data_IF_262795581436
#
_entry.id   IF_262795581436
#
_cell.length_a   1.000
_cell.length_b   1.000
_cell.length_c   1.000
_cell.angle_alpha   90.00
_cell.angle_beta   90.00
_cell.angle_gamma   90.00
#
_symmetry.space_group_name_H-M   'P 1'
#
loop_
_entity.id
_entity.type
_entity.pdbx_description
1 polymer ?
#
# COMPACT_ATOMS: atom_id res chain seq x y z
N UNK A 1 -17.25 -17.59 -18.74
CA UNK A 1 -16.43 -16.57 -18.45
C UNK A 1 -15.45 -17.76 -18.44
N UNK A 2 -14.61 -17.80 -19.47
CA UNK A 2 -13.25 -18.24 -19.41
C UNK A 2 -12.46 -17.58 -18.14
N UNK A 3 -11.90 -17.83 -17.41
CA UNK A 3 -11.00 -16.86 -16.90
C UNK A 3 -9.23 -17.69 -17.47
N UNK A 4 -8.53 -16.52 -18.38
CA UNK A 4 -7.69 -16.47 -18.64
C UNK A 4 -6.78 -16.65 -17.36
N UNK A 5 -5.67 -17.36 -17.82
CA UNK A 5 -4.57 -17.52 -16.47
C UNK A 5 -3.06 -16.29 -17.14
N UNK A 6 -3.05 -15.48 -16.20
CA UNK A 6 -2.02 -14.23 -16.06
C UNK A 6 -1.01 -15.31 -15.90
N UNK A 7 0.19 -14.77 -16.12
CA UNK A 7 1.52 -15.43 -15.33
C UNK A 7 2.33 -14.46 -15.19
N UNK A 8 2.96 -14.11 -14.16
CA UNK A 8 3.90 -13.13 -13.53
C UNK A 8 5.57 -13.83 -13.29
N UNK A 9 6.45 -13.33 -13.84
CA UNK A 9 7.90 -13.76 -14.00
C UNK A 9 8.58 -12.74 -13.13
N UNK A 10 9.30 -12.86 -11.89
CA UNK A 10 9.97 -11.95 -11.29
C UNK A 10 11.35 -12.60 -10.90
N UNK A 11 12.41 -11.64 -10.71
CA UNK A 11 13.71 -12.40 -10.05
C UNK A 11 13.43 -13.53 -8.41
N UNK A 12 13.89 -14.22 -8.21
CA UNK A 12 13.84 -14.47 -7.00
C UNK A 12 14.50 -13.80 -6.08
N UNK A 13 14.29 -12.84 -4.91
CA UNK A 13 14.76 -12.32 -4.09
C UNK A 13 15.40 -13.20 -3.16
N UNK A 14 16.92 -13.46 -2.63
CA UNK A 14 17.31 -14.28 -1.52
C UNK A 14 18.07 -13.30 -0.46
N UNK A 15 17.43 -13.46 0.51
CA UNK A 15 17.91 -12.80 1.77
C UNK A 15 16.94 -13.45 2.76
N UNK A 16 17.16 -12.47 3.80
CA UNK A 16 16.74 -12.73 5.67
C UNK A 16 15.18 -11.45 5.59
N UNK A 17 14.23 -11.58 5.76
CA UNK A 17 13.09 -11.17 6.35
C UNK A 17 13.28 -10.64 7.25
N UNK A 18 12.67 -9.81 7.59
CA UNK A 18 12.44 -9.07 9.17
C UNK A 18 11.04 -10.03 9.77
N UNK A 19 10.39 -10.68 9.67
CA UNK A 19 9.18 -11.76 10.07
C UNK A 19 9.77 -12.52 11.24
N UNK A 20 9.43 -11.88 12.21
CA UNK A 20 9.51 -12.54 13.34
C UNK A 20 11.27 -12.09 14.05
N UNK A 21 11.78 -11.10 13.40
CA UNK A 21 13.25 -10.91 13.96
C UNK A 21 13.01 -9.72 14.07
N UNK A 22 14.00 -8.49 15.06
CA UNK A 22 14.34 -8.05 15.67
C UNK A 22 14.99 -6.85 14.77
N UNK A 23 14.14 -5.89 13.74
CA UNK A 23 14.48 -5.05 12.52
C UNK A 23 14.57 -3.87 13.17
N UNK A 24 14.73 -2.98 14.45
CA UNK A 24 14.37 -1.98 14.71
C UNK A 24 15.41 -0.80 15.18
N UNK A 25 16.93 -1.77 14.36
CA UNK A 25 18.15 -1.14 14.91
C UNK A 25 17.75 0.33 14.12
N UNK A 26 18.33 0.88 14.46
CA UNK A 26 18.43 2.62 13.52
C UNK A 26 18.95 2.64 12.26
N UNK A 27 19.71 2.14 11.88
CA UNK A 27 20.13 1.95 10.24
C UNK A 27 19.14 1.20 9.69
N UNK A 28 18.62 0.81 10.07
CA UNK A 28 17.81 -0.43 8.89
C UNK A 28 16.49 0.52 9.10
N UNK A 29 15.74 0.80 10.10
CA UNK A 29 14.77 2.17 10.32
C UNK A 29 15.16 3.49 8.98
N UNK A 30 16.27 3.79 9.28
CA UNK A 30 16.45 5.10 8.16
C UNK A 30 16.20 4.39 6.88
N UNK A 31 17.09 3.33 6.39
CA UNK A 31 16.33 2.35 5.35
C UNK A 31 15.02 1.71 4.72
N UNK A 32 14.50 1.61 6.10
CA UNK A 32 12.99 1.19 5.63
C UNK A 32 11.84 2.77 5.37
N UNK A 33 12.41 4.16 6.02
CA UNK A 33 11.83 5.08 6.08
C UNK A 33 12.34 5.53 4.48
N UNK A 34 13.86 5.54 4.18
CA UNK A 34 14.26 5.69 2.49
C UNK A 34 13.18 5.11 1.61
N UNK A 35 13.02 3.57 2.10
CA UNK A 35 12.34 2.69 0.47
C UNK A 35 10.87 3.26 1.06
N UNK A 36 10.20 3.65 2.05
CA UNK A 36 9.10 4.18 2.14
C UNK A 36 8.82 5.70 1.33
N UNK A 37 10.16 6.74 1.28
CA UNK A 37 9.85 7.50 0.97
C UNK A 37 9.93 7.65 -0.66
N UNK A 38 10.59 6.76 -1.16
CA UNK A 38 10.48 6.47 -2.75
C UNK A 38 9.37 6.04 -3.02
N UNK A 39 8.40 5.31 -2.44
CA UNK A 39 7.44 4.87 -2.57
C UNK A 39 5.85 6.08 -2.60
N UNK A 40 6.28 6.71 -1.72
CA UNK A 40 5.50 8.27 -0.89
C UNK A 40 5.73 9.44 -2.38
N UNK A 41 6.80 8.90 -2.78
CA UNK A 41 7.54 10.12 -3.65
C UNK A 41 6.26 10.39 -4.90
N UNK A 42 5.78 9.63 -5.25
CA UNK A 42 4.64 9.32 -6.52
C UNK A 42 3.51 10.10 -6.44
N UNK A 43 3.24 11.13 -6.57
CA UNK A 43 2.17 11.87 -6.53
C UNK A 43 0.56 11.57 -7.12
N UNK A 44 -0.07 11.23 -7.00
CA UNK A 44 -1.38 11.11 -7.62
C UNK A 44 -2.77 12.55 -7.51
N UNK A 45 -3.47 12.52 -8.28
CA UNK A 45 -4.36 13.81 -8.22
C UNK A 45 -5.96 12.90 -8.29
N UNK A 46 -5.94 11.53 -8.28
CA UNK A 46 -7.68 10.95 -8.23
C UNK A 46 -6.92 9.78 -7.55
N UNK A 47 -7.77 9.34 -6.16
CA UNK A 47 -7.42 8.29 -5.14
C UNK A 47 -8.17 7.26 -5.70
N UNK A 48 -7.51 6.06 -5.06
CA UNK A 48 -7.86 4.42 -5.79
C UNK A 48 -6.91 4.53 -6.13
N UNK A 49 -7.13 3.19 -7.18
CA UNK A 49 -6.15 2.42 -8.52
C UNK A 49 -5.22 2.92 -9.24
N UNK A 50 -4.24 2.61 -9.17
CA UNK A 50 -3.48 3.68 -10.06
C UNK A 50 -3.80 3.77 -11.58
N UNK A 51 -4.64 2.20 -11.99
CA UNK A 51 -5.18 1.95 -13.32
C UNK A 51 -6.50 2.44 -13.11
N UNK A 52 -7.23 3.58 -12.29
CA UNK A 52 -8.34 3.63 -12.41
C UNK A 52 -9.38 2.58 -11.88
N UNK A 53 -10.37 2.80 -11.78
CA UNK A 53 -11.48 1.66 -11.68
C UNK A 53 -11.36 1.56 -9.83
N UNK A 54 -11.78 0.46 -9.68
CA UNK A 54 -11.95 -0.28 -7.98
C UNK A 54 -10.95 -0.45 -7.47
N UNK A 55 -10.95 -0.42 -6.58
CA UNK A 55 -9.85 -0.27 -5.33
C UNK A 55 -9.76 -1.31 -4.49
N UNK A 56 -8.71 -2.32 -4.56
CA UNK A 56 -8.49 -3.66 -3.97
C UNK A 56 -7.44 -3.69 -2.90
N UNK A 57 -7.52 -4.32 -1.93
CA UNK A 57 -6.58 -4.76 -0.80
C UNK A 57 -7.14 -4.21 0.39
N UNK A 58 -6.25 -4.05 1.75
CA UNK A 58 -6.33 -4.37 2.89
C UNK A 58 -7.26 -3.20 3.94
N UNK A 59 -7.68 -2.20 2.94
CA UNK A 59 -8.51 -0.70 3.33
C UNK A 59 -10.25 -0.82 2.64
N UNK A 60 -10.53 -1.84 2.16
CA UNK A 60 -11.49 -2.00 0.99
C UNK A 60 -11.83 -4.02 1.57
N UNK A 61 -12.83 -4.32 1.51
CA UNK A 61 -14.11 -5.29 1.73
C UNK A 61 -13.38 -6.24 0.42
N UNK A 62 -13.34 -7.44 0.95
CA UNK A 62 -12.64 -8.41 -0.06
C UNK A 62 -12.90 -8.55 -1.70
N UNK A 63 -14.18 -7.90 -1.51
CA UNK A 63 -14.46 -8.07 -3.18
C UNK A 63 -14.29 -6.36 -3.99
N UNK A 64 -13.33 -5.65 -2.78
CA UNK A 64 -13.38 -4.71 -3.60
C UNK A 64 -13.70 -3.16 -3.37
N UNK A 65 -13.66 -2.38 -3.38
CA UNK A 65 -14.52 -1.02 -2.97
C UNK A 65 -15.78 -0.86 -3.49
N UNK A 66 -16.22 -1.87 -4.69
CA UNK A 66 -17.70 -1.82 -5.71
C UNK A 66 -17.47 -0.17 -5.62
N UNK A 67 -16.75 0.77 -6.34
CA UNK A 67 -17.02 2.02 -7.13
C UNK A 67 -15.76 2.59 -7.36
N UNK A 68 -15.57 3.76 -8.11
CA UNK A 68 -14.15 4.08 -8.60
C UNK A 68 -14.09 5.16 -7.67
N UNK A 69 -13.03 6.06 -7.24
CA UNK A 69 -12.96 7.30 -6.94
C UNK A 69 -12.50 8.16 -8.00
N UNK A 70 -13.15 9.41 -8.29
CA UNK A 70 -12.82 10.31 -9.49
C UNK A 70 -11.95 11.60 -8.50
N UNK A 71 -12.77 12.03 -7.14
CA UNK A 71 -11.93 12.67 -6.32
C UNK A 71 -11.83 12.46 -4.88
N UNK A 72 -11.08 13.30 -4.07
CA UNK A 72 -10.77 13.34 -2.83
C UNK A 72 -12.29 13.01 -2.01
N UNK A 73 -13.18 13.54 -2.83
CA UNK A 73 -14.81 13.84 -1.64
C UNK A 73 -15.17 12.67 -1.73
N UNK A 74 -15.14 11.64 -2.99
CA UNK A 74 -15.68 10.82 -3.18
C UNK A 74 -15.15 9.87 -2.17
N UNK A 75 -13.65 9.77 -2.21
CA UNK A 75 -12.96 8.61 -1.18
C UNK A 75 -13.43 8.74 0.56
N UNK A 76 -13.50 9.96 0.59
CA UNK A 76 -14.03 10.68 2.21
C UNK A 76 -15.25 10.38 2.23
N UNK A 77 -16.17 10.40 1.51
CA UNK A 77 -17.81 10.14 1.92
C UNK A 77 -17.93 8.21 1.87
N UNK A 78 -17.21 7.23 1.15
CA UNK A 78 -16.58 5.91 1.03
C UNK A 78 -16.32 5.64 2.84
N UNK A 79 -15.33 6.37 3.12
CA UNK A 79 -14.77 6.06 4.00
C UNK A 79 -15.61 6.05 5.86
N UNK A 80 -16.36 7.86 6.04
CA UNK A 80 -17.23 8.43 6.59
C UNK A 80 -18.83 7.37 6.51
N UNK A 81 -18.88 6.90 5.70
CA UNK A 81 -20.05 6.05 5.33
C UNK A 81 -19.96 4.26 6.46
N UNK A 82 -18.78 3.93 6.23
CA UNK A 82 -18.20 3.26 7.20
C UNK A 82 -17.99 3.31 8.29
N UNK A 83 -17.29 4.49 8.89
CA UNK A 83 -16.17 5.48 10.02
C UNK A 83 -17.44 5.80 11.00
N UNK A 84 -19.11 5.82 10.58
CA UNK A 84 -19.99 6.05 11.08
C UNK A 84 -20.77 5.31 11.96
N UNK A 85 -20.37 3.65 11.70
CA UNK A 85 -20.04 2.65 12.34
C UNK A 85 -19.32 2.62 13.83
N UNK A 86 -18.47 3.25 13.85
CA UNK A 86 -17.55 3.48 14.84
C UNK A 86 -17.14 4.76 15.21
N UNK A 87 -18.68 5.71 14.97
CA UNK A 87 -18.54 6.73 16.00
C UNK A 87 -17.56 7.82 15.43
N UNK A 88 -17.10 7.84 14.40
CA UNK A 88 -15.24 8.23 13.47
C UNK A 88 -16.17 8.85 12.39
N UNK A 89 -14.70 9.55 11.81
CA UNK A 89 -15.04 10.35 10.90
C UNK A 89 -13.86 11.13 10.29
N UNK A 90 -13.49 10.87 8.88
CA UNK A 90 -11.92 11.84 8.45
C UNK A 90 -12.32 12.83 7.57
N UNK A 91 -11.62 13.97 7.42
CA UNK A 91 -11.66 14.87 6.61
C UNK A 91 -10.05 14.68 5.68
N UNK A 92 -10.60 14.31 4.27
CA UNK A 92 -9.58 14.32 3.39
C UNK A 92 -9.47 15.41 2.16
N UNK A 93 -9.80 16.78 2.53
CA UNK A 93 -10.06 17.88 1.86
C UNK A 93 -8.13 18.41 1.72
N UNK A 94 -8.41 18.45 0.44
CA UNK A 94 -7.04 18.95 -0.20
C UNK A 94 -5.68 18.45 0.35
N UNK A 95 -5.74 16.87 0.76
CA UNK A 95 -4.62 16.27 0.80
C UNK A 95 -3.42 15.57 -0.33
N UNK A 96 -2.55 15.58 -0.33
CA UNK A 96 -1.13 15.35 -0.78
C UNK A 96 -1.73 13.76 -1.50
N UNK A 97 -2.52 13.63 -2.17
CA UNK A 97 -2.26 12.24 -2.57
C UNK A 97 -1.14 11.33 -3.20
N UNK A 98 -0.61 10.98 -2.46
CA UNK A 98 0.49 10.02 -2.74
C UNK A 98 0.29 8.55 -3.00
N UNK A 99 1.22 7.66 -3.17
CA UNK A 99 0.95 5.91 -3.76
C UNK A 99 1.32 5.31 -2.25
N UNK A 100 0.58 4.60 -1.83
CA UNK A 100 1.30 3.90 -0.59
C UNK A 100 1.42 2.71 -1.22
N UNK A 101 2.03 1.65 -0.25
CA UNK A 101 2.33 0.39 -0.69
C UNK A 101 0.40 -0.54 -0.01
N UNK A 102 -0.14 0.22 1.02
CA UNK A 102 -1.00 -0.70 1.47
C UNK A 102 -1.07 -1.49 2.50
N UNK A 103 0.18 -2.21 2.33
CA UNK A 103 0.57 -3.09 3.70
C UNK A 103 2.07 -3.40 3.81
N UNK A 104 2.56 -2.15 5.01
CA UNK A 104 3.46 -2.00 5.28
C UNK A 104 3.65 -2.87 6.42
N UNK A 105 4.23 -4.16 6.48
CA UNK A 105 4.48 -4.99 7.53
C UNK A 105 5.84 -5.91 7.32
N UNK A 106 6.50 -5.92 8.40
CA UNK A 106 8.07 -6.55 8.44
C UNK A 106 8.38 -7.65 7.35
N UNK A 107 6.98 -8.72 7.06
CA UNK A 107 7.20 -9.54 5.95
C UNK A 107 6.98 -8.96 5.05
N UNK A 108 7.10 -7.78 4.55
CA UNK A 108 7.52 -7.25 3.47
C UNK A 108 8.56 -6.83 2.93
N UNK A 109 9.30 -6.86 3.89
CA UNK A 109 11.36 -6.14 4.10
C UNK A 109 11.84 -7.37 3.70
N UNK A 110 12.90 -7.58 3.18
CA UNK A 110 14.48 -8.14 3.48
C UNK A 110 15.48 -7.64 3.10
N UNK A 111 16.73 -7.87 3.85
CA UNK A 111 17.69 -7.68 3.70
C UNK A 111 18.82 -8.88 2.91
N UNK A 112 19.09 -9.07 1.78
CA UNK A 112 20.12 -9.76 0.99
C UNK A 112 21.58 -9.71 1.81
N UNK A 113 22.52 -10.76 0.35
CA UNK A 113 23.77 -11.33 1.32
C UNK A 113 24.75 -9.67 0.96
N UNK A 114 24.02 -8.59 0.34
CA UNK A 114 24.69 -7.60 0.23
C UNK A 114 24.24 -6.20 0.75
N UNK A 115 23.69 -6.72 1.76
CA UNK A 115 23.24 -5.54 3.16
C UNK A 115 22.38 -5.11 2.13
N UNK A 116 21.50 -4.95 0.96
CA UNK A 116 20.57 -4.04 0.30
C UNK A 116 19.03 -4.60 1.14
N UNK A 117 18.29 -3.29 1.10
CA UNK A 117 17.06 -3.42 2.03
C UNK A 117 16.19 -3.66 0.38
N UNK A 118 15.27 -4.37 0.50
CA UNK A 118 13.96 -4.74 -0.11
C UNK A 118 12.49 -4.67 0.43
N UNK A 119 12.14 -4.18 -0.07
CA UNK A 119 10.44 -3.80 0.00
C UNK A 119 9.94 -4.38 -1.38
N UNK A 120 8.80 -5.93 -1.09
CA UNK A 120 8.05 -6.67 -1.47
C UNK A 120 6.68 -6.84 -0.95
N UNK A 121 5.80 -6.86 -2.03
CA UNK A 121 4.52 -7.91 -2.04
C UNK A 121 3.72 -7.52 -2.80
#
# INVERSE_FOLDING_TARGET
>A
MRLSIGYLLMENMHGVSFEGKDWNHPDILCRVVTALNAVNSISGRTPGSVSGGESHGCLWPEDGSWTAFHNSDDLQWYLNERLVHFQSNVIIREADLRLCHMDVAPRKFLIDSQNRLWLFD
#
